data_IF_919923225311
#
_entry.id   IF_919923225311
#
_cell.length_a   1.000
_cell.length_b   1.000
_cell.length_c   1.000
_cell.angle_alpha   90.00
_cell.angle_beta   90.00
_cell.angle_gamma   90.00
#
_symmetry.space_group_name_H-M   'P 1'
#
loop_
_entity.id
_entity.type
_entity.pdbx_description
1 polymer ?
#
# COMPACT_ATOMS: atom_id res chain seq x y z
N UNK A 1 -3.55 6.24 -6.44
CA UNK A 1 -3.47 7.09 -5.10
C UNK A 1 -2.19 7.88 -4.67
N UNK A 2 -2.17 9.13 -5.61
CA UNK A 2 -0.55 9.63 -5.62
C UNK A 2 -0.06 10.30 -5.17
N UNK A 3 1.38 10.12 -4.67
CA UNK A 3 2.33 10.06 -3.34
C UNK A 3 2.11 12.15 -2.80
N UNK A 4 1.96 12.81 -3.75
CA UNK A 4 1.23 13.89 -3.26
C UNK A 4 0.14 14.12 -2.28
N UNK A 5 -1.06 13.20 -2.17
CA UNK A 5 -1.69 13.67 -1.71
C UNK A 5 -1.01 12.51 0.09
N UNK A 6 -0.84 11.70 0.15
CA UNK A 6 -0.24 11.32 1.15
C UNK A 6 0.93 12.62 2.02
N UNK A 7 1.79 13.86 1.31
CA UNK A 7 2.60 14.18 1.67
C UNK A 7 1.79 15.47 2.19
N UNK A 8 0.69 15.87 1.58
CA UNK A 8 -0.17 16.88 1.71
C UNK A 8 -1.21 16.61 3.13
N UNK A 9 -1.37 15.48 2.79
CA UNK A 9 -2.21 14.62 4.08
C UNK A 9 -1.33 14.71 5.56
N UNK A 10 -0.38 14.41 5.75
CA UNK A 10 0.90 14.53 6.99
C UNK A 10 0.62 16.24 7.01
N UNK A 11 1.38 16.97 6.03
CA UNK A 11 1.44 18.56 5.97
C UNK A 11 0.10 19.10 6.33
N UNK A 12 -1.21 18.75 6.36
CA UNK A 12 -2.34 19.15 6.62
C UNK A 12 -2.56 18.66 8.20
N UNK A 13 -2.16 17.44 8.47
CA UNK A 13 -2.26 17.03 10.27
C UNK A 13 -1.30 18.15 10.91
N UNK A 14 -0.02 18.14 10.60
CA UNK A 14 1.06 19.17 11.21
C UNK A 14 0.53 20.96 11.25
N UNK A 15 -0.28 21.41 9.96
CA UNK A 15 -0.70 22.83 10.28
C UNK A 15 -2.02 22.61 11.23
N UNK A 16 -2.75 21.86 11.26
CA UNK A 16 -4.18 21.20 12.23
C UNK A 16 -3.18 21.12 13.64
N UNK A 17 -2.61 20.17 13.94
CA UNK A 17 -2.23 20.14 15.39
C UNK A 17 -1.32 21.42 15.84
N UNK A 18 -0.49 22.37 15.10
CA UNK A 18 0.01 23.60 15.41
C UNK A 18 -1.34 24.57 15.97
N UNK A 19 -1.95 24.88 15.11
CA UNK A 19 -3.63 25.38 15.00
C UNK A 19 -4.01 24.67 15.84
N UNK A 20 -4.96 23.74 16.48
CA UNK A 20 -5.08 23.14 17.89
C UNK A 20 -4.22 23.83 18.87
N UNK A 21 -3.23 23.68 19.05
CA UNK A 21 -2.47 23.75 20.26
C UNK A 21 -1.98 25.63 20.08
N UNK A 22 -2.17 26.46 19.35
CA UNK A 22 -2.25 27.80 19.58
C UNK A 22 -3.96 27.94 19.91
N UNK A 23 -4.76 27.09 19.44
CA UNK A 23 -6.18 27.90 19.93
C UNK A 23 -6.41 27.46 21.29
N UNK A 24 -5.83 26.52 21.65
CA UNK A 24 -6.01 25.63 23.22
C UNK A 24 -4.88 26.55 23.76
N UNK A 25 -3.75 27.19 23.67
CA UNK A 25 -2.65 28.55 24.11
C UNK A 25 -3.94 29.70 24.49
N UNK A 26 -4.32 30.32 23.21
CA UNK A 26 -5.18 31.36 23.09
C UNK A 26 -6.53 31.29 23.85
N UNK A 27 -7.30 30.01 24.16
CA UNK A 27 -7.82 29.95 25.02
C UNK A 27 -7.88 30.07 26.01
N UNK A 28 -6.88 29.08 26.50
CA UNK A 28 -6.25 29.32 28.46
C UNK A 28 -6.01 30.92 28.52
N UNK A 29 -5.23 31.37 27.69
CA UNK A 29 -5.24 32.68 28.40
C UNK A 29 -6.52 33.26 27.85
N UNK A 30 -7.28 33.06 27.40
CA UNK A 30 -8.81 33.87 27.50
C UNK A 30 -9.83 32.88 28.61
N UNK A 31 -9.79 33.04 29.56
CA UNK A 31 -10.95 33.04 30.98
C UNK A 31 -11.93 31.46 30.21
N UNK A 32 -11.87 30.32 31.47
CA UNK A 32 -13.09 29.78 31.77
C UNK A 32 -13.34 29.56 32.92
N UNK A 33 -14.17 29.50 33.85
CA UNK A 33 -14.84 29.85 35.38
C UNK A 33 -14.11 28.21 36.05
N UNK A 34 -14.00 27.45 35.46
CA UNK A 34 -13.22 25.52 35.95
C UNK A 34 -11.99 25.68 36.40
N UNK A 35 -11.31 26.81 36.02
CA UNK A 35 -10.47 27.37 36.30
C UNK A 35 -10.43 27.81 37.76
N UNK A 36 -11.18 28.78 38.28
CA UNK A 36 -11.18 28.89 39.64
C UNK A 36 -11.51 27.88 40.85
N UNK A 37 -11.13 26.73 40.82
CA UNK A 37 -11.28 25.81 41.99
C UNK A 37 -9.80 25.51 41.97
N UNK A 38 -9.57 25.30 40.68
CA UNK A 38 -7.99 24.91 40.79
C UNK A 38 -7.54 25.69 41.03
N UNK A 39 -7.53 27.24 40.36
CA UNK A 39 -6.31 28.06 40.58
C UNK A 39 -6.72 28.27 41.99
N UNK A 40 -7.24 28.51 42.93
CA UNK A 40 -7.63 28.60 44.92
C UNK A 40 -7.00 27.41 44.80
N UNK A 41 -7.30 26.18 44.77
CA UNK A 41 -5.98 25.42 45.11
C UNK A 41 -4.61 25.44 44.99
N UNK A 42 -4.06 25.52 44.05
CA UNK A 42 -3.11 26.20 43.66
C UNK A 42 -2.41 27.16 44.08
N UNK A 43 -3.33 27.81 44.39
CA UNK A 43 -2.87 29.11 45.38
C UNK A 43 -2.57 29.22 46.60
N UNK A 44 -3.59 28.51 46.67
CA UNK A 44 -3.48 27.92 48.45
C UNK A 44 -2.23 26.70 48.95
N UNK A 45 -2.14 26.13 47.54
CA UNK A 45 -1.15 25.36 47.75
C UNK A 45 0.30 25.49 47.64
N UNK A 46 0.44 27.11 46.69
CA UNK A 46 1.41 27.63 46.86
C UNK A 46 1.75 28.72 47.96
N UNK A 47 0.68 29.34 48.67
CA UNK A 47 0.78 29.81 49.80
C UNK A 47 0.74 29.07 50.65
N UNK A 48 0.46 28.06 51.06
CA UNK A 48 0.91 27.14 52.46
C UNK A 48 2.59 26.45 51.85
N UNK A 49 3.26 26.26 50.68
CA UNK A 49 4.16 25.52 50.10
C UNK A 49 5.36 26.64 50.67
N UNK A 50 5.04 27.81 50.53
CA UNK A 50 6.04 29.32 50.49
C UNK A 50 5.96 29.44 52.15
N UNK A 51 4.98 29.43 53.03
CA UNK A 51 5.01 29.19 54.22
C UNK A 51 6.21 28.32 54.85
N UNK A 52 6.00 27.07 54.13
CA UNK A 52 6.82 25.72 54.40
C UNK A 52 8.22 25.83 53.83
N UNK A 53 8.60 26.56 53.27
CA UNK A 53 9.52 26.69 52.76
C UNK A 53 10.19 28.17 52.40
N UNK A 54 10.76 29.36 53.35
CA UNK A 54 11.06 30.42 53.01
C UNK A 54 12.40 30.75 52.49
N UNK A 55 13.16 29.45 52.51
CA UNK A 55 14.57 29.75 51.80
C UNK A 55 14.94 28.97 50.53
N UNK A 56 13.83 29.07 49.47
CA UNK A 56 13.86 28.90 48.51
C UNK A 56 14.23 29.93 46.96
N UNK A 57 15.25 29.78 46.86
CA UNK A 57 15.69 31.27 46.00
C UNK A 57 14.59 31.62 44.96
N UNK A 58 14.19 32.53 44.59
CA UNK A 58 12.76 33.16 43.63
C UNK A 58 13.36 32.53 41.92
N UNK A 59 14.98 32.55 41.73
CA UNK A 59 14.96 32.22 40.67
C UNK A 59 15.09 30.47 40.03
N UNK A 60 14.67 29.63 40.90
CA UNK A 60 14.75 28.45 40.96
C UNK A 60 13.15 27.74 40.31
N UNK A 61 11.89 28.90 41.18
CA UNK A 61 11.20 28.89 41.11
C UNK A 61 10.54 29.50 39.11
N UNK A 62 11.37 30.53 38.93
CA UNK A 62 11.44 31.06 37.26
C UNK A 62 11.69 29.97 36.60
N UNK A 63 12.53 29.57 36.69
CA UNK A 63 13.64 28.04 36.07
C UNK A 63 12.22 27.15 35.62
N UNK A 64 11.74 26.47 36.55
CA UNK A 64 10.87 25.48 36.84
C UNK A 64 9.62 25.87 35.85
N UNK A 65 8.96 27.30 35.87
CA UNK A 65 8.13 27.84 34.77
C UNK A 65 8.35 27.64 33.60
N UNK A 66 9.44 28.61 33.55
CA UNK A 66 10.10 28.79 32.19
C UNK A 66 10.54 27.04 31.53
N UNK A 67 11.12 26.12 32.04
CA UNK A 67 10.96 24.87 31.57
C UNK A 67 9.88 23.54 31.27
N UNK A 68 9.05 24.24 32.11
CA UNK A 68 7.59 23.03 31.32
C UNK A 68 6.78 24.29 30.25
N UNK A 69 6.70 25.69 31.17
CA UNK A 69 5.99 26.13 29.76
C UNK A 69 6.28 26.44 28.58
N UNK A 70 7.89 26.95 28.46
CA UNK A 70 8.67 27.01 26.69
C UNK A 70 9.40 25.78 26.63
N UNK A 71 10.30 25.67 27.58
CA UNK A 71 10.87 24.25 27.17
C UNK A 71 10.63 23.31 26.47
N UNK A 72 9.48 22.57 27.36
CA UNK A 72 8.91 21.48 27.00
C UNK A 72 7.93 21.33 25.29
N UNK A 73 7.33 22.86 24.87
CA UNK A 73 6.85 22.65 23.80
C UNK A 73 7.82 23.02 22.77
N UNK A 74 8.71 24.08 22.94
CA UNK A 74 10.22 24.44 22.14
C UNK A 74 11.26 22.58 21.73
N UNK A 75 11.17 21.98 23.28
CA UNK A 75 11.85 20.73 22.40
C UNK A 75 11.39 20.05 21.02
N UNK A 76 10.13 19.54 21.73
CA UNK A 76 9.08 18.80 20.78
C UNK A 76 9.19 19.91 19.35
N UNK A 77 8.80 20.90 19.38
CA UNK A 77 9.19 21.31 17.84
C UNK A 77 10.29 20.92 16.93
N UNK A 78 11.46 21.75 18.01
CA UNK A 78 12.96 21.10 17.71
C UNK A 78 12.58 19.88 17.07
N UNK A 79 12.67 18.85 18.14
CA UNK A 79 12.40 17.84 17.46
C UNK A 79 11.44 17.25 15.94
N UNK A 80 10.53 17.72 15.52
CA UNK A 80 9.54 17.59 14.67
C UNK A 80 10.48 18.03 13.56
N UNK A 81 11.11 19.60 13.80
CA UNK A 81 12.05 19.93 13.11
C UNK A 81 13.16 19.33 12.41
N UNK A 82 13.73 18.25 13.15
CA UNK A 82 15.05 17.59 13.05
C UNK A 82 14.59 16.19 12.53
N UNK A 83 13.49 15.38 12.86
CA UNK A 83 12.86 14.32 12.41
C UNK A 83 12.82 13.96 11.46
N UNK A 84 12.42 14.70 10.58
CA UNK A 84 11.85 14.96 8.79
C UNK A 84 12.84 14.85 8.34
N UNK A 85 13.93 15.82 8.09
CA UNK A 85 14.98 15.85 7.34
C UNK A 85 15.78 14.61 7.13
N UNK A 86 15.95 13.48 8.29
CA UNK A 86 16.16 12.22 8.69
C UNK A 86 15.75 11.04 7.93
N UNK A 87 14.23 11.56 8.06
CA UNK A 87 13.04 10.60 7.71
C UNK A 87 13.57 10.56 5.74
N UNK A 88 13.43 12.42 5.32
CA UNK A 88 13.87 12.45 4.15
C UNK A 88 15.28 11.81 3.27
N UNK A 89 16.05 12.25 4.47
CA UNK A 89 17.20 11.62 4.11
C UNK A 89 17.30 10.04 3.53
N UNK A 90 16.56 9.03 4.59
CA UNK A 90 16.65 7.60 4.39
C UNK A 90 16.16 7.54 3.34
N UNK A 91 14.83 7.93 3.18
CA UNK A 91 14.15 7.98 1.66
C UNK A 91 14.89 8.26 0.55
N UNK A 92 15.63 9.00 0.20
CA UNK A 92 16.17 9.57 -0.88
C UNK A 92 17.45 8.57 -1.07
N UNK A 93 18.02 8.65 0.28
CA UNK A 93 19.06 7.72 0.05
C UNK A 93 18.49 5.99 -0.53
N UNK A 94 17.37 5.62 -0.04
CA UNK A 94 17.13 4.44 -0.67
C UNK A 94 16.97 4.80 -2.53
N UNK A 95 16.45 5.58 -2.55
CA UNK A 95 15.90 6.11 -4.11
C UNK A 95 17.57 6.44 -4.96
N UNK A 96 18.40 6.98 -4.27
CA UNK A 96 19.21 7.21 -5.13
C UNK A 96 20.64 6.02 -5.21
N UNK A 97 20.22 5.42 -3.96
CA UNK A 97 21.28 3.78 -3.99
C UNK A 97 20.70 2.80 -4.38
N UNK A 98 19.38 2.78 -4.36
CA UNK A 98 18.77 1.72 -5.51
C UNK A 98 18.79 1.82 -6.38
N UNK A 99 19.81 1.45 -7.12
CA UNK A 99 20.39 1.65 -8.74
C UNK A 99 20.13 0.04 -9.48
N UNK A 100 18.48 -0.85 -8.77
CA UNK A 100 18.33 -1.64 -8.83
C UNK A 100 16.82 -1.85 -8.83
N UNK A 101 16.08 -1.38 -8.46
CA UNK A 101 14.81 -1.52 -7.73
C UNK A 101 13.81 -0.55 -8.95
N UNK A 102 13.83 -0.89 -10.17
CA UNK A 102 12.90 -0.21 -11.19
C UNK A 102 11.57 -0.37 -10.45
N UNK A 103 10.50 0.82 -10.87
CA UNK A 103 9.30 1.05 -10.29
C UNK A 103 8.68 -0.19 -11.16
N UNK A 104 8.13 -0.89 -9.88
CA UNK A 104 7.25 -2.33 -10.02
C UNK A 104 6.10 -2.01 -11.32
N UNK A 105 6.49 -1.53 -12.24
CA UNK A 105 5.40 -1.35 -13.52
C UNK A 105 5.24 -3.04 -13.19
N UNK A 106 4.04 -3.14 -12.65
CA UNK A 106 3.62 -5.14 -12.63
C UNK A 106 3.62 -5.11 -13.73
N UNK A 107 4.52 -6.27 -14.38
CA UNK A 107 4.55 -6.99 -15.36
C UNK A 107 3.19 -8.08 -15.25
N UNK A 108 2.37 -7.66 -15.99
CA UNK A 108 1.03 -8.02 -16.38
C UNK A 108 1.31 -9.11 -17.15
N UNK A 109 1.11 -10.69 -16.83
CA UNK A 109 1.55 -11.73 -17.57
C UNK A 109 1.36 -11.57 -18.98
N UNK A 110 1.87 -11.69 -20.19
CA UNK A 110 1.62 -11.72 -21.56
C UNK A 110 2.61 -13.17 -22.04
N UNK A 111 1.90 -13.57 -22.54
CA UNK A 111 2.38 -14.32 -23.47
C UNK A 111 3.59 -14.50 -24.80
N UNK A 112 4.83 -14.99 -24.44
CA UNK A 112 5.74 -14.24 -25.35
C UNK A 112 6.07 -15.48 -26.33
N UNK A 113 6.36 -15.23 -27.68
CA UNK A 113 6.47 -16.14 -28.75
C UNK A 113 7.32 -17.15 -28.62
N UNK A 114 8.23 -17.69 -27.02
CA UNK A 114 8.69 -18.08 -26.94
C UNK A 114 8.18 -19.63 -26.08
N UNK A 115 7.03 -19.07 -25.47
CA UNK A 115 6.01 -19.73 -24.30
C UNK A 115 4.89 -20.59 -25.94
N UNK A 116 5.33 -20.32 -26.56
CA UNK A 116 4.65 -21.15 -27.86
C UNK A 116 4.71 -22.14 -28.42
N UNK A 117 3.97 -23.51 -27.72
CA UNK A 117 4.44 -24.37 -28.34
C UNK A 117 3.57 -25.16 -29.78
N UNK A 118 2.33 -25.18 -29.45
CA UNK A 118 1.80 -26.14 -30.38
C UNK A 118 0.50 -25.24 -31.40
N UNK A 119 0.41 -25.31 -32.85
CA UNK A 119 -0.84 -24.80 -33.75
C UNK A 119 -1.83 -26.12 -33.04
N UNK A 120 -3.05 -25.33 -32.81
CA UNK A 120 -3.94 -26.07 -32.42
C UNK A 120 -5.53 -25.36 -33.57
N UNK A 121 -5.97 -26.99 -33.79
CA UNK A 121 -7.27 -26.49 -34.87
C UNK A 121 -8.49 -26.47 -33.26
N UNK A 122 -9.63 -25.25 -33.55
CA UNK A 122 -10.61 -25.07 -32.71
C UNK A 122 -11.37 -26.36 -32.42
N UNK A 123 -11.97 -26.88 -33.59
CA UNK A 123 -12.93 -27.70 -33.58
C UNK A 123 -12.36 -29.39 -32.88
N UNK A 124 -11.43 -29.40 -33.28
CA UNK A 124 -10.45 -30.76 -32.48
C UNK A 124 -10.26 -30.49 -31.31
N UNK A 125 -9.83 -29.30 -30.63
CA UNK A 125 -9.58 -28.96 -28.87
C UNK A 125 -11.07 -29.09 -28.84
N UNK A 126 -12.08 -28.59 -28.95
CA UNK A 126 -12.79 -28.30 -28.55
C UNK A 126 -14.07 -30.08 -28.46
N UNK A 127 -13.94 -31.14 -29.18
CA UNK A 127 -14.24 -32.36 -28.83
C UNK A 127 -13.13 -33.33 -28.05
N UNK A 128 -11.98 -32.41 -28.23
CA UNK A 128 -10.97 -33.27 -26.88
C UNK A 128 -11.06 -32.62 -25.06
N UNK A 129 -12.02 -31.79 -25.19
CA UNK A 129 -11.85 -30.83 -23.69
C UNK A 129 -13.36 -30.64 -23.39
N UNK A 130 -13.74 -31.61 -24.05
CA UNK A 130 -15.27 -31.92 -24.01
C UNK A 130 -15.50 -32.69 -22.15
N UNK A 131 -15.55 -31.88 -21.17
CA UNK A 131 -15.84 -32.84 -19.69
C UNK A 131 -17.15 -33.45 -20.19
N UNK A 132 -16.77 -35.00 -19.89
CA UNK A 132 -18.05 -36.15 -19.52
C UNK A 132 -18.26 -36.03 -18.06
N UNK A 133 -19.25 -35.95 -17.65
CA UNK A 133 -19.64 -36.07 -16.12
C UNK A 133 -19.87 -37.65 -15.77
N UNK A 134 -19.68 -38.60 -15.34
CA UNK A 134 -20.22 -40.18 -15.58
C UNK A 134 -21.53 -40.08 -14.57
N UNK A 135 -22.06 -38.97 -13.93
CA UNK A 135 -23.22 -39.30 -12.95
C UNK A 135 -24.05 -38.01 -13.87
N UNK A 136 -23.81 -37.61 -14.85
CA UNK A 136 -24.70 -36.44 -16.16
C UNK A 136 -25.22 -35.29 -14.84
N UNK A 137 -24.69 -34.50 -13.53
CA UNK A 137 -24.82 -33.57 -12.99
C UNK A 137 -24.59 -32.52 -13.49
N UNK A 138 -23.72 -32.39 -14.78
CA UNK A 138 -23.22 -31.18 -15.27
C UNK A 138 -23.21 -31.68 -16.96
N UNK A 139 -23.65 -30.40 -17.68
CA UNK A 139 -23.58 -30.94 -19.43
C UNK A 139 -22.10 -30.87 -20.22
N UNK A 140 -21.88 -31.94 -20.77
CA UNK A 140 -20.81 -32.32 -21.23
C UNK A 140 -20.31 -31.10 -22.71
N UNK A 141 -19.77 -29.41 -21.84
CA UNK A 141 -19.68 -29.00 -22.84
C UNK A 141 -17.91 -28.89 -22.64
N UNK A 142 -17.10 -28.25 -24.13
CA UNK A 142 -15.75 -27.92 -24.00
C UNK A 142 -15.42 -27.22 -22.72
N UNK A 143 -14.38 -27.71 -22.16
CA UNK A 143 -13.84 -27.09 -20.69
C UNK A 143 -14.77 -26.55 -19.70
N UNK A 144 -15.58 -27.50 -19.58
CA UNK A 144 -17.02 -27.18 -18.44
C UNK A 144 -17.13 -25.94 -17.71
N UNK A 145 -16.50 -25.79 -16.99
CA UNK A 145 -17.24 -24.37 -16.53
C UNK A 145 -16.48 -23.29 -16.64
N UNK A 146 -15.49 -23.62 -17.54
CA UNK A 146 -14.86 -22.18 -18.01
C UNK A 146 -15.02 -22.04 -19.95
N UNK A 147 -16.13 -23.00 -20.56
CA UNK A 147 -16.70 -22.99 -21.80
C UNK A 147 -17.42 -21.47 -21.85
N UNK A 148 -17.59 -20.90 -21.07
CA UNK A 148 -18.14 -19.30 -21.27
C UNK A 148 -17.24 -18.61 -21.55
N UNK A 149 -16.12 -18.48 -20.87
CA UNK A 149 -14.78 -17.70 -20.59
C UNK A 149 -14.07 -18.19 -22.27
N UNK A 150 -14.10 -19.39 -22.63
CA UNK A 150 -13.73 -20.09 -23.88
C UNK A 150 -14.37 -19.55 -25.03
N UNK A 151 -15.79 -19.35 -24.69
CA UNK A 151 -16.71 -18.49 -26.01
C UNK A 151 -16.15 -17.34 -26.42
N UNK A 152 -15.94 -16.29 -25.06
CA UNK A 152 -15.89 -15.14 -25.23
C UNK A 152 -14.00 -15.16 -25.61
N UNK A 153 -13.09 -15.99 -25.57
CA UNK A 153 -11.97 -15.87 -26.22
C UNK A 153 -11.71 -16.53 -27.46
N UNK A 154 -12.87 -17.06 -28.34
CA UNK A 154 -12.69 -17.75 -29.54
C UNK A 154 -13.19 -16.09 -30.02
N UNK A 155 -14.57 -15.48 -29.60
CA UNK A 155 -15.03 -14.52 -30.18
C UNK A 155 -14.14 -13.27 -30.32
N UNK A 156 -13.08 -13.22 -29.45
CA UNK A 156 -11.93 -12.47 -30.06
C UNK A 156 -10.99 -12.46 -31.43
N UNK A 157 -11.23 -13.50 -32.04
CA UNK A 157 -10.52 -14.19 -32.98
C UNK A 157 -10.79 -13.57 -34.20
N UNK A 158 -9.75 -12.68 -35.05
CA UNK A 158 -9.92 -12.33 -36.19
C UNK A 158 -9.77 -13.63 -37.32
N UNK A 159 -10.54 -13.16 -38.69
CA UNK A 159 -10.27 -14.07 -39.87
C UNK A 159 -9.08 -13.99 -40.11
N UNK A 160 -8.11 -14.92 -40.25
CA UNK A 160 -6.21 -15.69 -40.03
C UNK A 160 -5.97 -15.93 -39.11
N UNK A 161 -6.38 -16.03 -37.93
CA UNK A 161 -5.49 -16.04 -36.70
C UNK A 161 -6.01 -17.59 -36.38
N UNK A 162 -4.93 -17.81 -35.54
CA UNK A 162 -4.33 -19.43 -35.23
C UNK A 162 -4.35 -18.92 -33.59
N UNK A 163 -4.33 -20.70 -32.97
CA UNK A 163 -4.75 -20.93 -31.86
C UNK A 163 -3.28 -21.57 -31.54
N UNK A 164 -3.00 -21.30 -31.13
CA UNK A 164 -1.64 -21.95 -29.99
C UNK A 164 -1.45 -22.53 -28.34
N UNK A 165 -1.14 -23.28 -28.00
CA UNK A 165 -1.18 -23.92 -26.76
C UNK A 165 0.21 -22.89 -26.17
N UNK A 166 0.30 -22.63 -25.25
CA UNK A 166 1.19 -22.50 -24.42
C UNK A 166 1.82 -22.81 -23.19
N UNK A 167 2.94 -23.14 -22.68
CA UNK A 167 3.30 -23.09 -21.57
C UNK A 167 4.33 -22.06 -21.15
N UNK A 168 4.15 -20.92 -19.81
CA UNK A 168 5.04 -20.29 -19.22
C UNK A 168 5.27 -20.39 -18.23
N UNK A 169 7.03 -20.13 -17.90
CA UNK A 169 7.21 -20.28 -16.30
C UNK A 169 7.21 -18.64 -16.07
N UNK A 170 6.51 -18.34 -14.95
CA UNK A 170 6.35 -17.11 -13.95
C UNK A 170 6.50 -17.04 -12.90
N UNK A 171 7.48 -16.32 -12.36
CA UNK A 171 8.25 -16.29 -11.12
C UNK A 171 7.09 -15.37 -10.51
N UNK A 172 6.62 -15.46 -9.29
CA UNK A 172 5.85 -14.69 -8.56
C UNK A 172 6.55 -13.74 -7.44
N UNK A 173 5.50 -12.60 -7.04
CA UNK A 173 6.70 -11.45 -6.63
C UNK A 173 6.92 -11.79 -5.15
N UNK A 174 6.66 -12.71 -4.58
CA UNK A 174 7.04 -12.97 -3.17
C UNK A 174 7.58 -14.19 -3.12
N UNK A 175 8.16 -14.38 -4.34
CA UNK A 175 9.47 -15.54 -4.48
C UNK A 175 7.90 -16.91 -4.94
N UNK A 176 9.01 -17.93 -5.56
CA UNK A 176 8.39 -19.12 -5.62
C UNK A 176 8.10 -18.78 -7.48
N UNK A 177 7.87 -19.87 -8.02
CA UNK A 177 7.80 -20.22 -9.89
C UNK A 177 6.44 -20.46 -9.76
N UNK A 178 6.06 -20.20 -10.88
CA UNK A 178 4.85 -21.63 -11.07
C UNK A 178 4.56 -21.21 -13.03
N UNK A 179 3.92 -22.30 -13.08
CA UNK A 179 3.55 -22.89 -14.48
C UNK A 179 2.28 -22.57 -14.56
N UNK A 180 2.22 -21.65 -16.19
CA UNK A 180 0.94 -21.42 -16.77
C UNK A 180 0.54 -21.69 -17.79
N UNK A 181 -0.44 -22.42 -18.48
CA UNK A 181 -0.73 -23.28 -19.80
C UNK A 181 -2.17 -22.67 -19.66
N UNK A 182 -2.28 -23.00 -21.07
CA UNK A 182 -3.46 -22.28 -21.51
C UNK A 182 -3.16 -21.99 -23.58
N UNK A 183 -4.06 -21.11 -23.99
CA UNK A 183 -4.23 -21.22 -25.47
C UNK A 183 -4.18 -19.72 -25.71
N UNK A 184 -3.17 -19.22 -26.66
CA UNK A 184 -3.21 -18.04 -27.04
C UNK A 184 -3.60 -18.21 -28.60
N UNK A 185 -3.92 -16.65 -28.98
CA UNK A 185 -4.06 -16.27 -30.33
C UNK A 185 -3.24 -15.69 -31.04
N UNK A 186 -2.82 -16.19 -31.96
CA UNK A 186 -1.24 -15.57 -32.72
C UNK A 186 -2.13 -15.43 -34.11
N UNK A 187 -1.85 -14.06 -34.28
CA UNK A 187 -2.28 -12.95 -35.48
C UNK A 187 -0.91 -12.61 -36.27
N UNK A 188 -0.90 -12.33 -37.32
CA UNK A 188 0.11 -11.90 -38.00
C UNK A 188 1.13 -11.02 -37.72
N UNK A 189 0.67 -9.91 -36.73
CA UNK A 189 1.56 -8.82 -36.68
C UNK A 189 2.00 -8.89 -34.69
N UNK A 190 1.70 -10.14 -33.88
CA UNK A 190 2.02 -10.58 -32.81
C UNK A 190 0.71 -11.30 -31.81
N UNK A 191 1.26 -11.46 -30.56
CA UNK A 191 0.50 -12.51 -29.93
C UNK A 191 -0.90 -11.46 -29.11
N UNK A 192 -1.95 -11.77 -29.62
CA UNK A 192 -3.28 -11.97 -29.12
C UNK A 192 -3.81 -11.73 -27.92
N UNK A 193 -5.03 -12.48 -27.46
CA UNK A 193 -5.07 -12.68 -26.34
C UNK A 193 -5.25 -13.81 -25.71
N UNK A 194 -4.82 -14.26 -24.61
CA UNK A 194 -4.81 -15.70 -23.77
C UNK A 194 -5.58 -16.08 -23.23
N UNK A 195 -6.06 -17.68 -22.97
CA UNK A 195 -6.82 -18.09 -21.96
C UNK A 195 -6.42 -19.11 -21.45
N UNK A 196 -6.07 -18.79 -19.83
CA UNK A 196 -5.51 -20.10 -18.69
C UNK A 196 -6.40 -20.87 -18.93
N UNK A 197 -6.03 -22.04 -18.72
CA UNK A 197 -6.44 -23.70 -18.17
C UNK A 197 -6.16 -24.14 -17.05
N UNK A 198 -4.77 -23.81 -16.72
CA UNK A 198 -4.05 -24.82 -15.66
C UNK A 198 -2.94 -23.59 -15.35
N UNK A 199 -2.74 -23.60 -14.19
CA UNK A 199 -2.09 -23.04 -12.87
C UNK A 199 -1.08 -24.12 -12.02
N UNK A 200 -0.06 -24.14 -11.93
CA UNK A 200 0.66 -25.11 -11.03
C UNK A 200 1.64 -24.42 -10.45
N UNK A 201 1.55 -24.80 -9.21
CA UNK A 201 2.94 -23.75 -8.31
C UNK A 201 3.75 -24.86 -8.42
N UNK A 202 5.37 -24.36 -8.41
CA UNK A 202 6.37 -24.89 -8.72
C UNK A 202 6.85 -25.13 -6.91
N UNK A 203 7.02 -26.05 -6.86
CA UNK A 203 7.83 -26.49 -5.57
C UNK A 203 8.96 -26.02 -5.22
N UNK A 204 9.72 -25.18 -4.55
CA UNK A 204 11.02 -25.28 -4.60
C UNK A 204 11.80 -26.97 -3.68
N UNK A 205 12.53 -27.59 -4.32
CA UNK A 205 12.67 -28.99 -3.35
C UNK A 205 13.93 -28.80 -2.09
#
# INVERSE_FOLDING_TARGET
MTWQHAVIGYAAIGVFTFIVMAAAHYFTASGTPEAGIYDVLAELRRTQNERSNPDRPVWKRRIEYALEKIVAPALAALLVVAAWPLVIWWKAREIWFSQGTEPIMEKEFAVEREHLLERQDPDALEAREVVTDPLGAVPGLPFGHLNRAWLNFKAGREPGDSIWTFSARWKLKWGGEEIREGYAIVRLDGIGPYFLTMRRVLKDD
#
